data_IF_282322424180
#
_entry.id   IF_282322424180
#
_cell.length_a   1.000
_cell.length_b   1.000
_cell.length_c   1.000
_cell.angle_alpha   90.00
_cell.angle_beta   90.00
_cell.angle_gamma   90.00
#
_symmetry.space_group_name_H-M   'P 1'
#
loop_
_entity.id
_entity.type
_entity.pdbx_description
1 polymer ?
#
# COMPACT_ATOMS: atom_id res chain seq x y z
N UNK A 1 45.21 5.76 20.23
CA UNK A 1 44.18 6.38 21.07
C UNK A 1 43.00 6.52 20.20
N UNK A 2 41.96 5.48 20.91
CA UNK A 2 40.86 5.73 20.57
C UNK A 2 39.74 6.82 20.80
N UNK A 3 39.10 7.45 19.48
CA UNK A 3 38.62 8.66 19.17
C UNK A 3 37.25 7.74 19.95
N UNK A 4 36.56 8.06 21.27
CA UNK A 4 35.35 8.16 21.62
C UNK A 4 34.61 9.40 20.56
N UNK A 5 33.80 8.67 19.83
CA UNK A 5 33.19 9.30 19.10
C UNK A 5 31.60 9.79 20.15
N UNK A 6 31.42 10.18 20.64
CA UNK A 6 30.06 10.77 21.64
C UNK A 6 29.07 10.87 20.18
N UNK A 7 28.04 10.20 20.56
CA UNK A 7 27.00 9.95 19.19
C UNK A 7 26.10 11.51 19.85
N UNK A 8 26.80 12.83 19.37
CA UNK A 8 25.91 13.66 19.47
C UNK A 8 25.08 13.53 18.67
N UNK A 9 23.63 13.78 19.61
CA UNK A 9 22.19 13.54 19.42
C UNK A 9 21.18 13.40 20.30
N UNK A 10 19.90 13.55 20.25
CA UNK A 10 18.89 13.21 20.88
C UNK A 10 18.93 12.29 20.79
N UNK A 11 18.56 10.95 22.03
CA UNK A 11 18.76 9.82 22.23
C UNK A 11 17.47 9.10 21.69
N UNK A 12 17.64 8.47 20.93
CA UNK A 12 16.61 7.34 20.42
C UNK A 12 15.33 7.33 21.01
N UNK A 13 14.17 7.42 20.75
CA UNK A 13 12.88 6.77 21.00
C UNK A 13 12.53 5.73 21.12
N UNK A 14 13.41 4.88 19.77
CA UNK A 14 13.33 3.93 19.60
C UNK A 14 13.09 2.36 20.70
N UNK A 15 12.53 1.80 20.81
CA UNK A 15 12.05 0.43 21.58
C UNK A 15 11.93 -0.86 20.88
N UNK A 16 12.49 -1.91 21.42
CA UNK A 16 12.58 -3.12 20.04
C UNK A 16 11.01 -3.56 20.77
N UNK A 17 10.34 -3.30 21.85
CA UNK A 17 8.77 -3.69 22.07
C UNK A 17 8.09 -3.31 21.09
N UNK A 18 8.30 -1.82 20.05
CA UNK A 18 7.83 -1.74 19.10
C UNK A 18 7.45 -2.62 18.03
N UNK A 19 8.53 -3.57 18.02
CA UNK A 19 8.20 -4.60 16.56
C UNK A 19 7.49 -5.73 17.03
N UNK A 20 7.12 -6.03 18.15
CA UNK A 20 5.41 -6.35 18.14
C UNK A 20 4.33 -5.88 18.28
N UNK A 21 4.11 -4.55 18.82
CA UNK A 21 3.31 -4.05 19.17
C UNK A 21 2.67 -3.31 17.22
N UNK A 22 3.67 -3.04 16.67
CA UNK A 22 3.31 -2.65 15.19
C UNK A 22 2.65 -3.94 14.27
N UNK A 23 3.16 -5.25 14.90
CA UNK A 23 2.35 -6.84 13.86
C UNK A 23 0.71 -6.50 14.26
N UNK A 24 0.90 -6.11 16.21
CA UNK A 24 -0.27 -6.31 16.79
C UNK A 24 -1.41 -5.20 15.69
N UNK A 25 -1.18 -3.72 15.72
CA UNK A 25 -1.82 -3.14 15.57
C UNK A 25 -1.64 -3.63 13.57
N UNK A 26 -0.62 -3.71 13.07
CA UNK A 26 -1.19 -4.52 11.55
C UNK A 26 -2.24 -5.29 11.13
N UNK A 27 -1.86 -6.51 12.10
CA UNK A 27 -3.68 -7.34 12.07
C UNK A 27 -4.97 -6.93 12.43
N UNK A 28 -5.19 -5.75 13.06
CA UNK A 28 -6.47 -4.43 13.14
C UNK A 28 -6.13 -3.79 11.91
N UNK A 29 -5.56 -3.82 10.75
CA UNK A 29 -5.71 -3.03 9.64
C UNK A 29 -5.03 -1.60 9.69
N UNK A 30 -4.00 -1.36 10.34
CA UNK A 30 -3.45 0.16 11.02
C UNK A 30 -3.01 0.04 9.59
N UNK A 31 -2.75 1.32 8.97
CA UNK A 31 -1.55 2.05 8.48
C UNK A 31 -0.52 2.36 8.76
N UNK A 32 0.81 2.82 8.71
CA UNK A 32 2.28 3.38 9.04
C UNK A 32 1.85 4.60 9.17
N UNK A 33 0.85 5.36 9.18
CA UNK A 33 0.40 6.78 9.66
C UNK A 33 0.22 6.80 11.49
N UNK A 34 -0.99 5.49 11.63
CA UNK A 34 -1.93 5.14 12.87
C UNK A 34 -0.50 4.61 13.36
N UNK A 35 -0.19 3.21 12.80
CA UNK A 35 1.60 3.14 14.16
C UNK A 35 1.90 4.09 14.22
N UNK A 36 2.41 5.04 13.60
CA UNK A 36 3.27 5.72 13.80
C UNK A 36 2.76 6.92 15.08
N UNK A 37 1.24 7.39 15.27
CA UNK A 37 0.81 8.33 16.02
C UNK A 37 0.77 7.26 17.36
N UNK A 38 0.56 5.79 17.24
CA UNK A 38 0.17 5.37 18.58
C UNK A 38 1.47 5.01 19.23
N UNK A 39 2.67 5.05 18.85
CA UNK A 39 3.82 5.46 19.38
C UNK A 39 4.54 6.49 19.57
N UNK A 40 3.84 7.64 19.44
CA UNK A 40 3.56 9.21 19.47
C UNK A 40 4.80 9.94 18.99
N UNK A 41 5.16 8.93 17.42
CA UNK A 41 5.69 9.68 16.68
C UNK A 41 5.68 10.45 15.32
N UNK A 42 6.68 10.51 14.60
CA UNK A 42 6.08 11.11 13.34
C UNK A 42 6.54 10.02 12.23
N UNK A 43 5.99 10.11 11.52
CA UNK A 43 5.92 8.88 10.14
C UNK A 43 7.15 8.99 9.82
N UNK A 44 7.88 10.36 9.78
CA UNK A 44 9.20 10.24 8.86
C UNK A 44 10.29 9.72 10.20
N UNK A 45 9.62 9.61 11.50
CA UNK A 45 11.38 8.59 11.85
C UNK A 45 10.45 7.37 12.17
N UNK A 46 9.36 6.91 11.66
CA UNK A 46 8.84 5.75 11.70
C UNK A 46 9.73 5.44 10.31
N UNK A 47 9.44 5.91 8.92
CA UNK A 47 10.86 5.80 7.77
C UNK A 47 11.96 5.75 8.40
N UNK A 48 12.88 6.47 9.14
CA UNK A 48 14.11 6.09 9.59
C UNK A 48 14.43 5.17 10.48
N UNK A 49 13.62 4.66 11.36
CA UNK A 49 13.39 3.49 11.82
C UNK A 49 13.51 2.00 11.15
N UNK A 50 12.25 2.53 10.02
CA UNK A 50 12.62 1.02 9.11
C UNK A 50 14.32 1.19 8.55
N UNK A 51 14.68 2.32 8.60
CA UNK A 51 16.49 1.80 7.66
C UNK A 51 17.41 1.92 8.73
N UNK A 52 17.21 2.09 9.61
CA UNK A 52 18.12 2.01 10.73
C UNK A 52 18.20 0.90 11.29
N UNK A 53 16.75 0.04 12.03
CA UNK A 53 16.36 -1.04 12.68
C UNK A 53 16.25 -2.48 12.09
N UNK A 54 17.51 -3.07 11.52
CA UNK A 54 16.76 -4.30 10.86
C UNK A 54 15.76 -5.07 11.07
N UNK A 55 15.80 -5.29 12.25
CA UNK A 55 14.30 -5.98 13.32
C UNK A 55 13.24 -5.34 12.82
N UNK A 56 13.02 -3.66 12.80
CA UNK A 56 11.67 -2.82 12.88
C UNK A 56 11.68 -3.10 11.33
N UNK A 57 12.46 -2.96 10.47
CA UNK A 57 12.05 -3.13 8.95
C UNK A 57 11.08 -4.47 8.83
N UNK A 58 11.70 -5.64 9.37
CA UNK A 58 10.97 -7.12 9.27
C UNK A 58 9.57 -6.47 9.95
N UNK A 59 9.82 -6.52 10.88
CA UNK A 59 8.26 -6.19 11.92
C UNK A 59 7.23 -5.25 10.75
N UNK A 60 8.01 -4.17 10.42
CA UNK A 60 7.11 -3.27 9.86
C UNK A 60 6.65 -3.56 7.96
N UNK A 61 6.99 -4.58 7.82
CA UNK A 61 7.19 -5.27 6.77
C UNK A 61 5.65 -6.07 6.81
N UNK A 62 5.71 -6.85 8.00
CA UNK A 62 4.87 -7.99 8.55
C UNK A 62 4.04 -7.52 8.50
N UNK A 63 4.04 -5.69 9.74
CA UNK A 63 2.37 -5.48 9.94
C UNK A 63 2.06 -4.98 8.66
N UNK A 64 2.38 -4.49 7.92
CA UNK A 64 1.80 -3.73 6.61
C UNK A 64 1.22 -4.86 5.57
N UNK A 65 1.72 -6.17 5.84
CA UNK A 65 1.31 -7.53 5.01
C UNK A 65 0.18 -7.46 5.86
N UNK A 66 -0.13 -8.11 6.90
CA UNK A 66 -1.19 -8.24 8.10
C UNK A 66 -2.45 -7.10 7.45
N UNK A 67 -1.84 -5.76 7.41
CA UNK A 67 -2.67 -4.97 7.52
C UNK A 67 -3.62 -4.86 6.05
N UNK A 68 -2.86 -5.63 5.33
CA UNK A 68 -3.68 -5.44 4.06
C UNK A 68 -4.31 -6.71 3.83
N UNK A 69 -4.18 -7.89 4.68
CA UNK A 69 -5.12 -8.96 5.10
C UNK A 69 -6.60 -8.61 5.54
N UNK A 70 -6.50 -7.79 6.52
CA UNK A 70 -7.42 -7.15 7.45
C UNK A 70 -8.37 -6.44 6.65
N UNK A 71 -7.80 -5.81 5.18
CA UNK A 71 -8.46 -5.24 4.59
C UNK A 71 -9.32 -6.13 3.39
N UNK A 72 -8.28 -6.93 3.11
CA UNK A 72 -9.05 -8.07 2.08
C UNK A 72 -9.86 -8.82 2.47
N UNK A 73 -10.23 -8.91 3.57
CA UNK A 73 -11.23 -9.93 4.53
C UNK A 73 -12.27 -9.06 4.47
N UNK A 74 -12.23 -7.68 4.77
CA UNK A 74 -13.87 -7.43 4.40
C UNK A 74 -13.90 -7.05 3.40
N UNK A 75 -13.31 -7.14 2.18
CA UNK A 75 -13.83 -7.34 0.73
C UNK A 75 -14.11 -8.94 0.04
N UNK A 76 -13.73 -9.86 0.93
CA UNK A 76 -14.23 -11.14 1.07
C UNK A 76 -15.67 -11.14 1.70
N UNK A 77 -15.95 -10.54 2.64
CA UNK A 77 -17.13 -10.44 3.44
C UNK A 77 -17.95 -9.96 2.93
N UNK A 78 -17.72 -8.64 2.23
CA UNK A 78 -18.72 -8.17 1.32
C UNK A 78 -18.93 -8.74 0.13
N UNK A 79 -18.51 -9.35 -0.89
CA UNK A 79 -19.07 -10.11 -1.52
C UNK A 79 -19.48 -11.52 -1.21
N UNK A 80 -19.67 -11.81 -0.18
CA UNK A 80 -20.42 -12.62 0.69
C UNK A 80 -21.67 -12.26 1.10
N UNK A 81 -21.27 -10.74 1.23
CA UNK A 81 -22.86 -10.32 1.75
C UNK A 81 -23.27 -10.11 2.98
N UNK A 82 -22.21 -10.10 3.65
CA UNK A 82 -22.50 -10.11 5.29
C UNK A 82 -22.27 -8.57 5.47
N UNK A 83 -21.60 -7.54 4.83
CA UNK A 83 -21.39 -6.30 5.32
C UNK A 83 -22.79 -5.53 4.78
N UNK A 84 -23.69 -4.97 5.71
CA UNK A 84 -24.60 -4.42 5.18
C UNK A 84 -24.40 -2.70 4.49
N UNK A 85 -24.84 -2.36 3.44
CA UNK A 85 -23.89 -0.84 3.14
C UNK A 85 -23.00 -0.69 2.64
N UNK A 86 -22.26 -1.95 2.15
CA UNK A 86 -20.94 -1.55 1.33
C UNK A 86 -21.03 -0.91 0.69
N UNK A 87 -19.30 -0.24 0.57
CA UNK A 87 -19.03 0.46 -0.69
C UNK A 87 -17.83 -0.08 -1.23
N UNK A 88 -18.38 -0.48 -2.42
CA UNK A 88 -17.07 -1.08 -3.28
C UNK A 88 -15.93 0.25 -3.92
N UNK A 89 -16.76 1.07 -4.62
CA UNK A 89 -15.91 2.14 -4.63
C UNK A 89 -14.70 2.51 -3.52
N UNK A 90 -15.07 2.88 -2.09
CA UNK A 90 -14.55 3.42 -1.34
C UNK A 90 -13.60 2.17 -0.50
N UNK A 91 -14.13 1.15 -0.66
CA UNK A 91 -13.18 0.04 -0.49
C UNK A 91 -11.83 -0.24 -1.48
N UNK A 92 -12.15 -0.52 -2.84
CA UNK A 92 -11.09 -0.12 -4.01
C UNK A 92 -10.05 1.08 -3.71
N UNK A 93 -11.01 2.50 -3.75
CA UNK A 93 -10.15 3.15 -3.41
C UNK A 93 -8.67 3.56 -2.58
N UNK A 94 -9.41 2.72 -1.01
CA UNK A 94 -8.16 2.51 0.01
C UNK A 94 -7.37 1.69 -0.77
N UNK A 95 -7.92 0.44 -1.05
CA UNK A 95 -6.88 -0.47 -1.47
C UNK A 95 -6.07 -0.08 -2.32
N UNK A 96 -6.20 0.75 -3.47
CA UNK A 96 -5.45 1.59 -4.25
C UNK A 96 -4.26 2.37 -3.47
N UNK A 97 -4.73 3.17 -2.69
CA UNK A 97 -3.55 4.17 -2.15
C UNK A 97 -2.84 3.24 -0.62
N UNK A 98 -3.73 2.44 -0.26
CA UNK A 98 -2.89 1.58 1.18
C UNK A 98 -1.87 0.86 0.69
N UNK A 99 -2.06 0.05 -0.56
CA UNK A 99 -1.75 -1.40 -0.87
C UNK A 99 -0.91 -1.65 -2.42
N UNK A 100 -0.58 0.07 -2.91
CA UNK A 100 -0.19 0.03 -4.17
C UNK A 100 0.74 -0.61 -5.22
N UNK A 101 1.00 -1.59 -4.42
CA UNK A 101 2.05 -2.55 -4.84
C UNK A 101 1.39 -3.74 -5.42
N UNK A 102 0.08 -3.75 -5.15
CA UNK A 102 -0.59 -5.19 -5.24
C UNK A 102 -2.02 -5.01 -6.15
N UNK A 103 -2.21 -3.33 -5.70
CA UNK A 103 -3.74 -2.77 -6.24
C UNK A 103 -3.85 -1.80 -7.05
N UNK A 104 -2.43 -1.02 -7.60
CA UNK A 104 -2.25 -0.27 -8.45
C UNK A 104 -2.90 -0.24 -10.02
N UNK A 105 -3.26 0.26 -10.54
CA UNK A 105 -3.49 0.21 -12.01
C UNK A 105 -2.47 0.61 -12.86
N UNK A 106 -2.34 -0.30 -14.05
CA UNK A 106 -1.09 -0.25 -14.47
C UNK A 106 -1.14 0.44 -15.98
N UNK A 107 -0.85 1.55 -15.43
CA UNK A 107 -1.66 2.36 -17.01
C UNK A 107 -0.20 2.05 -17.94
N UNK A 108 -0.14 1.44 -18.68
CA UNK A 108 1.06 1.39 -19.99
C UNK A 108 0.87 2.27 -21.04
N UNK A 109 1.01 3.71 -20.75
CA UNK A 109 1.76 4.54 -22.13
C UNK A 109 2.88 4.38 -22.58
N UNK A 110 2.51 3.64 -24.29
CA UNK A 110 3.92 3.65 -24.77
C UNK A 110 3.69 4.72 -25.56
N UNK A 111 4.84 5.94 -25.47
CA UNK A 111 5.00 6.61 -25.82
C UNK A 111 5.97 6.58 -27.24
N UNK A 112 5.43 7.11 -28.49
CA UNK A 112 6.21 6.69 -29.18
C UNK A 112 7.00 8.24 -29.28
N UNK A 113 8.37 8.13 -29.93
CA UNK A 113 9.48 9.37 -30.11
C UNK A 113 8.61 9.97 -31.59
N UNK A 114 8.35 10.80 -32.00
CA UNK A 114 8.08 11.83 -33.34
C UNK A 114 9.48 11.61 -34.02
N UNK A 115 9.27 11.08 -35.27
CA UNK A 115 10.42 11.32 -35.99
C UNK A 115 10.71 12.83 -36.17
N UNK A 116 11.78 13.37 -37.02
CA UNK A 116 12.23 14.52 -37.60
C UNK A 116 11.15 15.21 -38.02
N UNK A 117 10.39 14.65 -39.10
CA UNK A 117 9.32 14.78 -39.84
C UNK A 117 7.67 14.92 -38.79
N UNK A 118 8.02 14.83 -37.57
CA UNK A 118 7.06 15.10 -36.64
C UNK A 118 5.92 13.89 -37.04
N UNK A 119 6.18 12.76 -37.55
CA UNK A 119 5.31 11.76 -37.56
C UNK A 119 5.75 10.29 -36.72
N UNK A 120 5.04 9.36 -36.11
CA UNK A 120 5.20 8.31 -35.38
C UNK A 120 6.42 7.65 -36.19
N UNK A 121 7.53 7.14 -35.28
CA UNK A 121 8.37 6.50 -36.08
C UNK A 121 7.86 4.86 -36.43
N UNK A 122 7.30 3.81 -35.56
CA UNK A 122 6.45 2.55 -35.55
C UNK A 122 4.87 2.81 -35.23
N UNK A 123 4.20 1.89 -35.44
CA UNK A 123 2.90 1.77 -35.41
C UNK A 123 2.67 1.38 -33.78
N UNK A 124 2.13 2.19 -33.25
CA UNK A 124 1.68 2.02 -32.00
C UNK A 124 0.42 1.25 -31.55
N UNK A 125 1.32 -0.10 -31.01
CA UNK A 125 0.61 -0.87 -29.93
C UNK A 125 -0.02 -0.16 -28.24
N UNK A 126 -1.24 0.02 -28.07
CA UNK A 126 -1.82 0.83 -26.83
C UNK A 126 -2.70 -0.50 -26.62
N UNK A 127 -1.63 -1.44 -25.86
CA UNK A 127 -2.37 -2.01 -24.59
C UNK A 127 -2.60 -1.31 -23.19
N UNK A 128 -4.53 -0.59 -23.09
CA UNK A 128 -4.91 -0.41 -22.08
C UNK A 128 -5.07 -1.57 -21.28
N UNK A 129 -4.60 -2.54 -20.22
CA UNK A 129 -5.13 -2.91 -19.30
C UNK A 129 -5.75 -2.24 -18.06
N UNK A 130 -7.17 -1.86 -18.66
CA UNK A 130 -8.04 -1.78 -17.62
C UNK A 130 -8.26 -2.51 -16.76
N UNK A 131 -7.95 -3.09 -15.29
CA UNK A 131 -8.36 -4.31 -14.64
C UNK A 131 -9.75 -3.52 -14.23
N UNK A 132 -10.93 -3.57 -14.74
CA UNK A 132 -12.01 -3.08 -14.73
C UNK A 132 -12.82 -4.30 -14.39
N UNK A 133 -12.98 -5.14 -13.53
CA UNK A 133 -14.49 -6.21 -13.71
C UNK A 133 -15.40 -5.62 -13.78
N UNK A 134 -16.31 -4.90 -15.26
CA UNK A 134 -17.57 -4.18 -15.80
C UNK A 134 -18.53 -6.16 -15.02
N UNK A 135 -19.19 -5.59 -13.41
CA UNK A 135 -20.15 -6.26 -12.87
C UNK A 135 -21.34 -5.62 -13.46
N UNK A 136 -21.88 -5.32 -14.45
CA UNK A 136 -23.10 -5.20 -14.75
C UNK A 136 -23.53 -6.71 -15.23
N UNK A 137 -24.92 -6.73 -15.02
CA UNK A 137 -25.77 -7.93 -14.81
C UNK A 137 -26.11 -8.04 -16.52
N UNK A 138 -25.69 -8.48 -17.32
CA UNK A 138 -26.17 -8.95 -18.28
C UNK A 138 -28.07 -8.93 -18.14
N UNK A 139 -28.48 -8.07 -18.45
CA UNK A 139 -29.73 -8.20 -18.92
C UNK A 139 -30.49 -9.57 -20.17
N UNK A 140 -30.48 -10.81 -19.71
CA UNK A 140 -31.06 -11.89 -20.07
C UNK A 140 -32.81 -11.10 -20.59
N UNK A 141 -33.20 -10.90 -21.18
CA UNK A 141 -34.45 -11.03 -21.57
C UNK A 141 -34.96 -12.09 -21.88
N UNK A 142 -35.29 -12.66 -21.17
CA UNK A 142 -36.36 -14.28 -21.52
C UNK A 142 -37.42 -13.60 -22.12
N UNK A 143 -37.44 -14.20 -23.28
CA UNK A 143 -38.60 -14.34 -24.20
C UNK A 143 -39.68 -15.92 -23.41
#
# INVERSE_FOLDING_TARGET
MSKNKNPVGRPSKYKSEFCEQIIEWGKEGASKAEMACNMGIHKDTLNEWDKTYPEFSVALKMAVQYSQVAWEKIGKQAVEGAIPNYNATTWIFNMKNRFSDDYKDVIKQDIQPLGKDGLPTDPIVHEIRISHVDTRPSDTEGV
#
